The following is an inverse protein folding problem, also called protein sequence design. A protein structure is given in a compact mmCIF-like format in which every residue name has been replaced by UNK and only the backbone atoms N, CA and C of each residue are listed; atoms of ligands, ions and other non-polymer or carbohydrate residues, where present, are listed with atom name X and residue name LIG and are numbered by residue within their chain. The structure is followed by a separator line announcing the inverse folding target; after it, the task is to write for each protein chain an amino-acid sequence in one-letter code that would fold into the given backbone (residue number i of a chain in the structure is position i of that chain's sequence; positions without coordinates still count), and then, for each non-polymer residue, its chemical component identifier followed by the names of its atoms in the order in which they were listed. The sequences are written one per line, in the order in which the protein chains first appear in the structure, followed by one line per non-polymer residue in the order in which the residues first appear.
data_IF_843731461414
#
_entry.id   IF_843731461414
#
_cell.length_a   1.000
_cell.length_b   1.000
_cell.length_c   1.000
_cell.angle_alpha   90.00
_cell.angle_beta   90.00
_cell.angle_gamma   90.00
#
_symmetry.space_group_name_H-M   'P 1'
#
loop_
_entity.id
_entity.type
_entity.pdbx_description
1 polymer ?
#
# COMPACT_ATOMS: atom_id res chain seq x y z
N UNK A 1 -61.81 6.28 27.78
CA UNK A 1 -61.53 4.68 28.49
C UNK A 1 -61.00 3.84 28.06
N UNK A 2 -59.64 3.18 27.49
CA UNK A 2 -59.04 2.18 27.30
C UNK A 2 -59.91 0.57 27.89
N UNK A 3 -60.58 0.09 26.88
CA UNK A 3 -60.95 -1.34 27.39
C UNK A 3 -59.74 -2.30 27.63
N UNK A 4 -59.69 -3.21 28.58
CA UNK A 4 -58.97 -4.42 28.55
C UNK A 4 -58.53 -4.59 27.78
N UNK A 5 -59.35 -5.31 26.79
CA UNK A 5 -58.74 -5.62 25.21
C UNK A 5 -57.60 -4.67 24.69
N UNK A 6 -57.49 -3.54 24.88
CA UNK A 6 -57.07 -2.51 23.65
C UNK A 6 -55.81 -2.33 24.95
N UNK A 7 -55.76 -2.38 25.79
CA UNK A 7 -54.47 -2.46 26.77
C UNK A 7 -53.60 -3.37 26.20
N UNK A 8 -54.34 -4.65 26.30
CA UNK A 8 -53.27 -6.12 25.45
C UNK A 8 -52.64 -6.08 24.38
N UNK A 9 -53.77 -5.16 23.37
CA UNK A 9 -53.12 -5.45 22.78
C UNK A 9 -51.93 -3.98 21.95
N UNK A 10 -51.94 -2.84 22.73
CA UNK A 10 -51.20 -2.22 22.88
C UNK A 10 -49.74 -2.52 23.36
N UNK A 11 -50.33 -3.42 24.71
CA UNK A 11 -48.80 -4.38 25.33
C UNK A 11 -48.23 -4.86 24.19
N UNK A 12 -49.00 -6.05 23.64
CA UNK A 12 -48.34 -6.85 22.83
C UNK A 12 -47.22 -6.12 21.67
N UNK A 13 -48.27 -5.13 20.73
CA UNK A 13 -47.18 -3.83 19.60
C UNK A 13 -46.01 -3.27 20.24
N UNK A 14 -45.95 -2.60 21.94
CA UNK A 14 -45.11 -2.72 22.49
C UNK A 14 -43.79 -3.55 22.60
N UNK A 15 -44.10 -4.88 23.30
CA UNK A 15 -43.36 -5.83 23.40
C UNK A 15 -42.54 -6.14 22.18
N UNK A 16 -43.60 -6.64 20.69
CA UNK A 16 -43.10 -6.52 19.47
C UNK A 16 -41.91 -5.69 18.86
N UNK A 17 -42.27 -4.54 19.48
CA UNK A 17 -41.53 -3.04 18.48
C UNK A 17 -40.30 -3.21 19.45
N UNK A 18 -40.28 -3.50 20.54
CA UNK A 18 -39.35 -3.18 21.65
C UNK A 18 -38.40 -4.53 21.49
N UNK A 19 -38.52 -5.57 21.07
CA UNK A 19 -38.23 -7.32 21.16
C UNK A 19 -37.40 -6.59 19.26
N UNK A 20 -38.13 -6.04 18.54
CA UNK A 20 -37.38 -5.73 16.86
C UNK A 20 -36.03 -4.88 17.31
N UNK A 21 -36.46 -3.72 18.30
CA UNK A 21 -35.26 -2.35 18.43
C UNK A 21 -33.94 -3.24 19.49
N UNK A 22 -34.44 -4.40 20.10
CA UNK A 22 -33.10 -5.14 20.96
C UNK A 22 -32.40 -5.88 19.85
N UNK A 23 -32.91 -6.61 19.11
CA UNK A 23 -32.69 -7.65 18.60
C UNK A 23 -31.28 -6.94 16.96
N UNK A 24 -32.58 -5.62 16.48
CA UNK A 24 -31.19 -4.80 15.79
C UNK A 24 -30.50 -3.69 16.31
N UNK A 25 -30.28 -3.37 17.80
CA UNK A 25 -28.91 -3.26 18.60
C UNK A 25 -28.18 -4.27 18.39
N UNK A 26 -28.60 -5.63 18.82
CA UNK A 26 -27.85 -6.40 18.94
C UNK A 26 -27.02 -7.03 17.84
N UNK A 27 -27.92 -6.64 16.62
CA UNK A 27 -26.91 -6.82 15.21
C UNK A 27 -26.07 -5.66 15.12
N UNK A 28 -26.45 -4.46 15.25
CA UNK A 28 -25.52 -3.79 14.75
C UNK A 28 -24.01 -3.67 16.08
N UNK A 29 -24.72 -4.53 16.96
CA UNK A 29 -22.94 -4.43 18.31
C UNK A 29 -22.22 -5.50 17.50
N UNK A 30 -22.85 -6.55 17.42
CA UNK A 30 -22.46 -7.99 16.52
C UNK A 30 -21.28 -7.70 15.05
N UNK A 31 -22.02 -6.58 14.69
CA UNK A 31 -21.66 -6.19 13.12
C UNK A 31 -20.11 -5.71 13.68
N UNK A 32 -20.58 -4.44 14.44
CA UNK A 32 -19.39 -3.91 15.25
C UNK A 32 -18.39 -4.15 15.95
N UNK A 33 -18.26 -5.07 16.37
CA UNK A 33 -17.32 -5.98 17.16
C UNK A 33 -16.57 -7.25 15.90
N UNK A 34 -17.55 -7.89 14.90
CA UNK A 34 -16.52 -8.09 13.73
C UNK A 34 -15.93 -7.27 12.66
N UNK A 35 -16.25 -6.01 12.87
CA UNK A 35 -15.49 -5.11 12.28
C UNK A 35 -13.69 -4.80 12.97
N UNK A 36 -14.24 -4.47 14.28
CA UNK A 36 -13.40 -4.10 15.41
C UNK A 36 -11.87 -5.07 15.17
N UNK A 37 -12.86 -6.76 14.83
CA UNK A 37 -11.71 -7.29 15.36
C UNK A 37 -10.73 -8.23 13.83
N UNK A 38 -11.73 -7.46 12.48
CA UNK A 38 -11.30 -7.51 11.26
C UNK A 38 -9.77 -7.78 11.27
N UNK A 39 -8.78 -8.42 10.29
CA UNK A 39 -7.35 -8.69 10.13
C UNK A 39 -7.70 -8.70 8.93
N UNK A 40 -6.31 -7.69 8.12
CA UNK A 40 -6.11 -7.81 7.05
C UNK A 40 -4.59 -8.55 6.69
N UNK A 41 -4.63 -10.00 6.14
CA UNK A 41 -3.36 -10.52 6.30
C UNK A 41 -2.98 -10.28 4.87
N UNK A 42 -1.57 -9.53 5.10
CA UNK A 42 -0.91 -9.21 3.58
C UNK A 42 0.14 -10.82 3.50
N UNK A 43 0.14 -11.68 4.29
CA UNK A 43 1.39 -12.70 4.00
C UNK A 43 0.42 -13.78 2.64
N UNK A 44 -1.07 -13.27 2.62
CA UNK A 44 -2.18 -14.48 1.71
C UNK A 44 -2.41 -13.59 0.36
N UNK A 45 -1.12 -14.00 -0.43
CA UNK A 45 -0.98 -13.44 -1.79
C UNK A 45 -2.35 -13.14 -2.57
N UNK A 46 -3.24 -14.37 -2.74
CA UNK A 46 -4.37 -14.48 -2.92
C UNK A 46 -5.74 -13.51 -2.64
N UNK A 47 -5.55 -12.95 -1.55
CA UNK A 47 -6.41 -12.29 -0.91
C UNK A 47 -5.84 -10.57 -0.96
N UNK A 48 -4.72 -10.30 -1.73
CA UNK A 48 -3.51 -8.69 -1.85
C UNK A 48 -4.48 -7.67 -2.41
N UNK A 49 -5.17 -8.55 -4.04
CA UNK A 49 -6.21 -7.60 -4.52
C UNK A 49 -7.57 -6.83 -3.72
N UNK A 50 -8.00 -8.26 -3.27
CA UNK A 50 -9.36 -7.88 -2.40
C UNK A 50 -9.38 -6.53 -1.33
N UNK A 51 -8.16 -7.08 -0.43
CA UNK A 51 -7.52 -6.03 0.41
C UNK A 51 -7.67 -4.73 0.15
N UNK A 52 -6.69 -4.33 -0.80
CA UNK A 52 -6.65 -3.49 -1.67
C UNK A 52 -7.84 -2.65 -2.10
N UNK A 53 -8.47 -3.15 -2.43
CA UNK A 53 -10.01 -2.84 -2.54
C UNK A 53 -10.95 -2.03 -1.84
N UNK A 54 -10.86 -2.94 -0.60
CA UNK A 54 -11.48 -2.98 0.64
C UNK A 54 -10.63 -1.30 1.64
N UNK A 55 -9.16 -1.48 1.28
CA UNK A 55 -8.43 0.08 2.13
C UNK A 55 -8.95 1.30 1.34
N UNK A 56 -8.85 0.82 -0.06
CA UNK A 56 -9.34 2.03 -1.04
C UNK A 56 -10.54 2.54 -0.66
N UNK A 57 -11.49 1.73 -0.39
CA UNK A 57 -12.94 2.36 -0.07
C UNK A 57 -12.90 2.57 1.54
N UNK A 58 -12.23 2.51 2.50
CA UNK A 58 -12.18 2.61 3.72
C UNK A 58 -10.54 2.32 4.72
N UNK A 59 -9.77 3.93 4.24
CA UNK A 59 -8.47 4.01 5.02
C UNK A 59 -8.60 3.42 6.84
N UNK A 60 -9.43 3.29 7.38
CA UNK A 60 -9.64 3.41 8.87
C UNK A 60 -8.89 1.77 8.79
N UNK A 61 -9.03 0.75 7.68
CA UNK A 61 -8.65 -0.86 7.65
C UNK A 61 -7.31 -0.44 7.59
N UNK A 62 -6.41 0.50 6.98
CA UNK A 62 -5.04 0.52 7.18
C UNK A 62 -4.73 -0.03 8.73
N UNK A 63 -5.02 0.14 9.73
CA UNK A 63 -4.68 -0.21 11.07
C UNK A 63 -4.75 -1.46 11.13
N UNK A 64 -5.72 -1.89 10.64
CA UNK A 64 -6.12 -3.24 10.59
C UNK A 64 -5.16 -4.46 9.46
N UNK A 65 -4.52 -3.94 9.26
CA UNK A 65 -3.14 -4.16 8.34
C UNK A 65 -2.35 -5.64 9.17
N UNK A 66 -1.74 -6.60 8.44
CA UNK A 66 -0.94 -7.57 9.47
C UNK A 66 -0.66 -8.18 8.32
N UNK A 67 0.76 -8.58 8.52
CA UNK A 67 1.82 -9.73 7.96
C UNK A 67 1.96 -11.06 9.04
N UNK A 68 1.93 -12.07 9.14
CA UNK A 68 1.84 -13.25 9.91
C UNK A 68 3.23 -13.90 9.65
N UNK A 69 3.94 -14.06 10.44
CA UNK A 69 5.23 -14.71 10.66
C UNK A 69 5.20 -16.37 10.46
N UNK A 70 5.90 -16.87 9.69
CA UNK A 70 5.89 -18.22 10.18
C UNK A 70 6.44 -18.64 11.58
N UNK A 71 5.52 -19.96 11.67
CA UNK A 71 5.69 -19.82 13.21
C UNK A 71 6.95 -20.94 13.42
N UNK A 72 8.23 -20.77 14.19
CA UNK A 72 9.07 -21.11 14.37
C UNK A 72 9.35 -21.73 16.16
N UNK A 73 9.35 -23.25 15.87
CA UNK A 73 9.24 -24.04 17.48
C UNK A 73 10.29 -24.22 18.02
N UNK A 74 10.94 -23.67 17.81
CA UNK A 74 12.67 -23.79 18.96
C UNK A 74 12.65 -23.37 20.12
N UNK A 75 13.71 -23.48 21.34
CA UNK A 75 13.69 -22.44 22.66
C UNK A 75 14.48 -21.93 23.00
N UNK A 76 15.80 -22.48 22.32
CA UNK A 76 17.76 -22.12 22.43
C UNK A 76 17.57 -20.60 22.91
N UNK A 77 18.77 -19.84 23.10
CA UNK A 77 19.13 -18.26 23.17
C UNK A 77 19.36 -17.50 21.73
N UNK A 78 20.04 -18.84 20.84
CA UNK A 78 20.06 -18.28 19.18
C UNK A 78 18.64 -17.86 18.44
N UNK A 79 17.65 -18.81 18.96
CA UNK A 79 16.29 -19.09 18.68
C UNK A 79 15.58 -17.74 19.38
N UNK A 80 15.99 -17.61 20.37
CA UNK A 80 15.43 -16.10 21.01
C UNK A 80 15.64 -14.74 20.52
N UNK A 81 17.24 -14.61 20.21
CA UNK A 81 17.27 -13.35 19.42
C UNK A 81 16.90 -13.27 18.04
N UNK A 82 17.41 -14.45 17.16
CA UNK A 82 16.80 -14.88 15.94
C UNK A 82 15.44 -14.66 15.50
N UNK A 83 13.83 -14.70 16.75
CA UNK A 83 12.77 -14.77 16.73
C UNK A 83 12.41 -13.25 17.41
N UNK A 84 13.42 -12.46 17.60
CA UNK A 84 13.30 -11.04 18.14
C UNK A 84 13.49 -10.45 17.14
N UNK A 85 14.99 -10.59 16.51
CA UNK A 85 14.66 -9.51 15.11
C UNK A 85 13.85 -10.26 13.81
N UNK A 86 13.24 -11.21 13.70
CA UNK A 86 12.22 -11.61 13.36
C UNK A 86 11.02 -10.71 13.67
N UNK A 87 10.84 -10.86 14.68
CA UNK A 87 9.73 -10.02 14.92
C UNK A 87 9.61 -8.06 14.96
N UNK A 88 10.86 -7.76 15.28
CA UNK A 88 10.94 -6.53 14.78
C UNK A 88 10.67 -6.21 13.34
N UNK A 89 12.14 -7.40 12.61
CA UNK A 89 11.79 -6.54 11.34
C UNK A 89 10.06 -7.24 10.90
N UNK A 90 9.39 -8.04 11.59
CA UNK A 90 7.62 -7.89 10.90
C UNK A 90 7.00 -6.67 11.12
N UNK A 91 7.56 -5.98 12.67
CA UNK A 91 6.68 -4.70 12.69
C UNK A 91 6.84 -3.53 11.93
N UNK A 92 8.35 -3.70 11.45
CA UNK A 92 8.83 -2.81 10.43
C UNK A 92 8.12 -3.04 9.12
N UNK A 93 8.05 -4.13 8.16
CA UNK A 93 7.30 -4.03 7.17
C UNK A 93 5.95 -4.31 6.96
N UNK A 94 5.13 -4.26 8.61
CA UNK A 94 3.83 -4.11 8.81
C UNK A 94 3.42 -2.35 8.53
N UNK A 95 4.72 -1.50 9.76
CA UNK A 95 4.83 -0.28 9.39
C UNK A 95 4.73 0.50 7.59
N UNK A 96 5.55 -0.01 7.26
CA UNK A 96 5.90 0.42 6.10
C UNK A 96 5.00 -0.25 4.93
N UNK A 97 3.90 -1.10 4.68
CA UNK A 97 2.76 -1.49 4.20
C UNK A 97 2.31 -0.31 4.58
N UNK A 98 1.55 -0.56 5.75
CA UNK A 98 0.40 0.73 5.94
C UNK A 98 1.13 2.01 5.42
N UNK A 99 2.54 2.69 5.70
CA UNK A 99 2.55 3.66 5.05
C UNK A 99 2.71 3.91 3.71
N UNK A 100 3.09 2.96 2.87
CA UNK A 100 2.71 2.87 1.45
C UNK A 100 1.42 2.31 0.87
N UNK A 101 0.41 2.21 2.01
CA UNK A 101 -1.11 2.54 1.67
C UNK A 101 -1.81 3.44 1.86
N UNK A 102 -0.87 4.50 3.01
CA UNK A 102 -1.16 5.87 3.13
C UNK A 102 -1.30 6.60 1.97
N UNK A 103 0.43 6.71 1.52
CA UNK A 103 0.49 7.03 0.28
C UNK A 103 0.21 6.32 -0.91
N UNK A 104 -0.57 5.83 -1.07
CA UNK A 104 -0.95 5.72 -2.56
C UNK A 104 -1.94 5.77 -2.37
N UNK A 105 -3.06 5.64 -1.61
CA UNK A 105 -4.49 5.62 -1.42
C UNK A 105 -5.16 7.18 -0.44
N UNK A 106 -3.80 7.91 -0.62
CA UNK A 106 -4.56 9.33 -0.19
C UNK A 106 -5.23 10.02 -1.24
N UNK A 107 -5.99 10.83 -1.10
CA UNK A 107 -7.15 11.66 -2.19
C UNK A 107 -6.07 12.49 -3.13
N UNK A 108 -5.15 13.01 -2.53
CA UNK A 108 -3.92 13.98 -3.41
C UNK A 108 -3.20 12.94 -4.04
N UNK A 109 -3.19 11.46 -3.39
CA UNK A 109 -2.35 10.50 -4.43
C UNK A 109 -3.05 10.11 -5.49
N UNK A 110 -4.01 9.96 -5.23
CA UNK A 110 -5.06 9.09 -6.52
C UNK A 110 -5.39 10.38 -7.67
N UNK A 111 -5.58 11.52 -7.01
CA UNK A 111 -6.16 12.69 -7.95
C UNK A 111 -4.45 12.61 -8.73
N UNK A 112 -3.58 13.23 -8.68
CA UNK A 112 -2.66 12.85 -8.84
C UNK A 112 -2.01 11.94 -9.54
N UNK A 113 -1.61 10.33 -9.07
CA UNK A 113 -1.73 9.40 -10.51
C UNK A 113 -2.45 9.33 -11.46
N UNK A 114 -3.80 9.78 -11.24
CA UNK A 114 -5.09 10.13 -12.58
C UNK A 114 -4.52 10.71 -13.52
N UNK A 115 -3.89 11.72 -13.04
CA UNK A 115 -3.42 12.70 -14.04
C UNK A 115 -1.95 12.56 -14.99
N UNK A 116 -1.31 12.21 -13.92
CA UNK A 116 0.45 11.92 -14.30
C UNK A 116 0.56 10.95 -14.64
N UNK A 117 0.27 9.86 -14.13
CA UNK A 117 0.68 8.08 -14.28
C UNK A 117 -0.48 7.22 -14.67
N UNK A 118 -1.46 8.11 -15.48
CA UNK A 118 -2.79 6.99 -15.69
C UNK A 118 -2.75 5.58 -16.08
N UNK A 119 -1.99 4.88 -16.55
CA UNK A 119 -1.87 3.33 -16.68
C UNK A 119 -1.58 3.00 -15.47
N UNK A 120 -0.89 3.78 -14.26
CA UNK A 120 -0.41 3.52 -12.95
C UNK A 120 -1.84 3.00 -11.83
N UNK A 121 -2.36 3.80 -12.16
CA UNK A 121 -3.51 4.43 -11.83
C UNK A 121 -4.60 2.98 -11.86
N UNK A 122 -4.93 2.87 -13.42
CA UNK A 122 -5.28 1.58 -13.43
C UNK A 122 -5.04 0.70 -13.40
N UNK A 123 -3.91 0.27 -13.56
CA UNK A 123 -3.07 -0.93 -13.02
C UNK A 123 -2.66 -1.13 -11.52
N UNK A 124 -3.43 -0.51 -10.81
CA UNK A 124 -2.92 -0.03 -8.98
C UNK A 124 -2.58 -1.46 -8.55
N UNK A 125 -3.56 -2.08 -8.66
CA UNK A 125 -3.64 -3.53 -8.26
C UNK A 125 -2.15 -4.74 -7.91
N UNK A 126 -1.67 -4.50 -9.69
CA UNK A 126 -0.59 -4.98 -10.47
C UNK A 126 0.51 -4.43 -9.62
N UNK A 127 0.51 -3.10 -9.67
CA UNK A 127 1.47 -1.93 -8.97
C UNK A 127 1.65 -2.42 -7.69
N UNK A 128 0.74 -2.57 -6.98
CA UNK A 128 0.73 -2.86 -5.35
C UNK A 128 1.02 -4.49 -4.74
N UNK A 129 0.74 -5.06 -5.65
CA UNK A 129 1.17 -6.52 -5.50
C UNK A 129 2.95 -7.07 -6.22
N UNK A 130 3.34 -5.95 -7.25
CA UNK A 130 4.79 -5.89 -7.40
C UNK A 130 5.39 -5.36 -6.44
N UNK A 131 4.51 -4.51 -5.57
CA UNK A 131 5.43 -3.83 -3.94
C UNK A 131 5.50 -4.73 -3.37
N UNK A 132 4.57 -5.50 -3.20
CA UNK A 132 4.70 -6.12 -1.91
C UNK A 132 5.33 -7.42 -2.02
N UNK A 133 5.54 -7.95 -3.68
CA UNK A 133 6.71 -8.86 -3.73
C UNK A 133 8.59 -7.98 -3.41
N UNK A 134 8.08 -7.23 -3.87
CA UNK A 134 9.70 -6.73 -3.07
C UNK A 134 9.47 -6.31 -1.47
N UNK A 135 8.65 -5.89 -1.17
CA UNK A 135 8.52 -5.33 0.48
C UNK A 135 8.29 -6.77 1.61
N UNK A 136 7.41 -7.21 0.97
CA UNK A 136 7.03 -8.64 2.25
C UNK A 136 7.45 -9.62 1.10
N UNK A 137 7.15 -10.55 0.32
CA UNK A 137 8.03 -11.27 0.01
C UNK A 137 9.14 -11.91 -0.09
N UNK A 138 10.18 -10.93 -0.43
CA UNK A 138 11.38 -10.60 -0.02
C UNK A 138 11.89 -11.20 -1.75
N UNK A 139 11.41 -10.79 -2.88
CA UNK A 139 11.85 -11.20 -4.19
C UNK A 139 12.87 -10.24 -4.53
N UNK A 140 14.16 -10.57 -4.70
CA UNK A 140 14.63 -9.64 -5.61
C UNK A 140 14.73 -9.97 -7.21
N UNK A 141 14.51 -8.17 -7.87
CA UNK A 141 13.95 -8.19 -9.23
C UNK A 141 15.25 -7.51 -9.83
N UNK A 142 16.79 -7.68 -8.39
CA UNK A 142 17.90 -7.46 -9.48
C UNK A 142 18.38 -8.65 -9.68
N UNK A 143 18.30 -9.43 -11.14
CA UNK A 143 18.99 -10.66 -11.92
C UNK A 143 20.03 -9.87 -12.12
N UNK A 144 20.77 -11.12 -12.67
CA UNK A 144 21.68 -11.27 -13.82
C UNK A 144 21.68 -10.42 -15.36
N UNK A 145 20.83 -10.37 -15.34
CA UNK A 145 19.89 -9.99 -16.92
C UNK A 145 19.37 -8.92 -16.69
N UNK A 146 20.04 -7.66 -16.04
CA UNK A 146 19.05 -6.54 -15.12
C UNK A 146 20.47 -5.51 -15.16
N UNK A 147 20.13 -4.14 -15.21
CA UNK A 147 21.21 -3.19 -15.63
C UNK A 147 20.49 -2.32 -14.23
N UNK A 148 21.06 -1.84 -13.27
CA UNK A 148 20.41 -0.89 -12.15
C UNK A 148 20.67 0.61 -12.99
N UNK A 149 19.45 1.46 -12.47
CA UNK A 149 19.51 2.70 -12.71
C UNK A 149 18.90 3.41 -11.51
N UNK A 150 19.47 4.88 -11.60
CA UNK A 150 18.88 5.87 -10.68
C UNK A 150 18.36 6.62 -11.02
N UNK A 151 16.99 6.82 -10.40
CA UNK A 151 16.16 7.78 -10.97
C UNK A 151 16.08 8.93 -9.98
N UNK A 152 15.80 9.94 -9.94
CA UNK A 152 16.33 12.01 -8.85
C UNK A 152 15.21 12.56 -9.36
N UNK A 153 14.93 13.04 -8.46
CA UNK A 153 14.34 14.45 -8.43
C UNK A 153 15.02 15.36 -6.68
N UNK A 154 14.50 16.62 -7.32
CA UNK A 154 15.25 17.63 -6.37
C UNK A 154 13.62 18.02 -5.14
N UNK A 155 13.49 17.26 -4.29
CA UNK A 155 12.42 17.62 -3.64
C UNK A 155 12.40 19.35 -2.33
N UNK A 156 11.65 19.84 -2.78
CA UNK A 156 11.73 21.45 -1.74
C UNK A 156 12.65 21.33 -0.14
N UNK A 157 12.21 19.94 0.49
CA UNK A 157 12.40 20.38 1.70
C UNK A 157 13.36 19.35 2.28
N UNK A 158 13.29 18.00 1.45
CA UNK A 158 13.82 16.50 1.72
C UNK A 158 15.37 16.73 0.65
N UNK A 159 15.67 17.58 -0.17
CA UNK A 159 16.97 17.57 -0.56
C UNK A 159 16.67 16.49 -1.74
N UNK A 160 17.76 16.45 -2.84
CA UNK A 160 18.06 15.57 -3.59
C UNK A 160 17.20 13.63 -3.17
N UNK A 161 16.44 13.58 -4.20
CA UNK A 161 15.78 11.97 -3.39
C UNK A 161 16.35 11.31 -4.72
N UNK A 162 16.58 10.39 -4.57
CA UNK A 162 16.99 8.68 -5.24
C UNK A 162 16.37 7.73 -5.25
N UNK A 163 16.11 7.09 -6.24
CA UNK A 163 15.76 5.69 -6.01
C UNK A 163 16.68 4.71 -7.31
N UNK A 164 16.91 3.42 -6.91
CA UNK A 164 17.35 2.73 -7.24
C UNK A 164 16.85 1.70 -7.64
N UNK A 165 16.72 1.53 -8.99
CA UNK A 165 15.29 0.30 -9.32
C UNK A 165 16.32 -0.54 -10.40
N UNK A 166 15.94 -1.75 -10.83
CA UNK A 166 16.60 -2.86 -11.88
C UNK A 166 15.50 -2.15 -13.13
N UNK A 167 16.43 -2.50 -14.63
CA UNK A 167 15.18 -2.74 -15.32
C UNK A 167 15.90 -4.41 -15.97
N UNK A 168 15.71 -5.26 -16.69
CA UNK A 168 15.77 -6.01 -17.37
C UNK A 168 16.73 -5.78 -18.75
N UNK A 169 17.67 -6.55 -19.19
CA UNK A 169 18.22 -5.92 -20.50
C UNK A 169 17.25 -5.71 -21.51
N UNK A 170 16.36 -6.54 -21.77
CA UNK A 170 15.41 -6.74 -22.88
C UNK A 170 14.41 -5.50 -23.08
N UNK A 171 14.60 -4.67 -21.70
CA UNK A 171 13.62 -3.48 -21.66
C UNK A 171 14.65 -2.37 -21.61
N UNK A 172 15.76 -2.40 -21.45
CA UNK A 172 16.98 -1.33 -21.34
C UNK A 172 17.28 -0.75 -22.90
N UNK A 173 17.24 0.14 -22.93
CA UNK A 173 17.78 1.11 -24.15
C UNK A 173 18.62 1.80 -23.80
N UNK A 174 20.32 1.23 -24.17
CA UNK A 174 21.49 1.83 -24.26
C UNK A 174 21.70 3.42 -24.32
N UNK A 175 21.22 3.92 -25.68
CA UNK A 175 21.62 5.00 -26.12
C UNK A 175 20.59 6.35 -25.20
N UNK A 176 19.48 5.44 -24.92
CA UNK A 176 18.31 6.72 -24.49
C UNK A 176 18.76 6.98 -22.45
N UNK A 177 19.41 5.55 -21.83
CA UNK A 177 20.06 5.60 -20.29
C UNK A 177 21.09 6.21 -20.64
N UNK A 178 22.51 6.22 -21.45
CA UNK A 178 23.78 6.16 -21.27
C UNK A 178 23.66 8.45 -21.77
N UNK A 179 22.79 8.46 -22.45
CA UNK A 179 22.34 9.80 -22.33
C UNK A 179 21.73 10.83 -22.13
N UNK A 180 20.90 10.23 -20.83
CA UNK A 180 19.67 10.63 -20.42
C UNK A 180 20.33 11.72 -18.94
N UNK A 181 21.45 11.24 -18.94
CA UNK A 181 22.34 12.32 -17.50
C UNK A 181 22.51 13.81 -18.13
N UNK A 182 23.11 13.42 -19.16
CA UNK A 182 23.66 14.49 -20.17
C UNK A 182 22.60 15.45 -20.74
N UNK A 183 21.80 14.64 -21.45
CA UNK A 183 21.04 15.27 -22.73
C UNK A 183 19.83 16.04 -22.28
N UNK A 184 19.61 16.49 -20.76
CA UNK A 184 18.32 17.65 -20.73
C UNK A 184 16.78 16.95 -21.27
N UNK A 185 16.72 15.64 -21.84
CA UNK A 185 15.91 15.06 -22.10
C UNK A 185 15.03 13.41 -21.43
N UNK A 186 15.90 13.76 -20.51
CA UNK A 186 16.05 12.46 -20.15
C UNK A 186 14.81 12.07 -18.50
N UNK A 187 13.21 12.64 -18.83
CA UNK A 187 12.32 12.38 -18.08
C UNK A 187 11.75 10.65 -18.34
N UNK A 188 11.94 10.10 -16.60
CA UNK A 188 10.70 8.79 -16.36
C UNK A 188 10.12 8.78 -17.50
N UNK A 189 9.06 9.69 -17.68
CA UNK A 189 7.70 9.21 -18.46
C UNK A 189 8.60 8.37 -20.00
N UNK A 190 9.55 9.00 -20.33
CA UNK A 190 10.44 8.34 -21.55
C UNK A 190 10.33 6.46 -21.60
N UNK A 191 10.70 6.08 -20.07
CA UNK A 191 10.78 4.80 -19.31
C UNK A 191 9.81 3.61 -20.51
N UNK A 192 8.75 3.87 -20.69
CA UNK A 192 7.70 3.06 -20.99
C UNK A 192 6.32 2.54 -20.14
N UNK A 193 5.14 2.27 -19.91
CA UNK A 193 4.66 1.93 -18.79
C UNK A 193 4.89 0.70 -18.52
N UNK A 194 5.41 -0.18 -18.87
CA UNK A 194 5.74 -1.52 -18.28
C UNK A 194 6.98 -1.00 -17.56
N UNK A 195 8.03 -0.56 -17.49
CA UNK A 195 9.31 -0.12 -16.22
C UNK A 195 8.27 0.71 -15.24
N UNK A 196 7.76 1.69 -15.79
CA UNK A 196 6.80 2.57 -14.54
C UNK A 196 6.37 1.82 -13.89
N UNK A 197 5.70 0.94 -14.41
CA UNK A 197 4.48 -0.27 -13.45
C UNK A 197 5.26 -1.53 -12.46
N UNK A 198 5.91 -1.87 -13.44
CA UNK A 198 6.52 -3.16 -12.69
C UNK A 198 8.15 -2.87 -12.05
N UNK A 199 8.96 -1.80 -12.60
CA UNK A 199 9.99 -1.73 -11.59
C UNK A 199 9.71 -0.29 -11.08
N UNK A 200 9.90 1.10 -11.47
CA UNK A 200 9.98 1.99 -11.22
C UNK A 200 9.26 2.56 -9.99
N UNK A 201 7.50 2.27 -9.69
CA UNK A 201 6.68 3.06 -9.15
C UNK A 201 6.77 1.93 -8.08
N UNK A 202 7.35 0.41 -7.91
CA UNK A 202 6.90 -0.27 -6.53
C UNK A 202 8.55 0.40 -6.25
N UNK A 203 9.59 0.59 -6.52
CA UNK A 203 10.34 1.04 -5.89
C UNK A 203 10.09 2.20 -5.55
N UNK A 204 9.41 3.26 -5.75
CA UNK A 204 9.25 4.14 -5.17
C UNK A 204 8.52 4.39 -4.14
N UNK A 205 7.36 3.36 -4.00
CA UNK A 205 6.34 3.05 -2.75
C UNK A 205 7.48 2.87 -1.83
N UNK A 206 8.24 1.94 -2.31
CA UNK A 206 9.03 0.81 -1.31
C UNK A 206 9.89 2.25 -0.65
N UNK A 207 10.51 2.99 -1.00
CA UNK A 207 11.23 4.22 -0.72
C UNK A 207 10.77 5.29 0.47
N UNK A 208 9.45 5.45 -0.44
CA UNK A 208 8.52 6.55 -0.06
C UNK A 208 8.24 5.92 1.87
N UNK A 209 7.73 4.21 1.73
CA UNK A 209 7.12 3.83 2.95
C UNK A 209 7.86 3.82 3.80
N UNK A 210 9.28 3.89 3.78
CA UNK A 210 10.65 3.54 4.64
C UNK A 210 10.89 4.50 5.27
N UNK A 211 11.51 5.75 4.41
CA UNK A 211 11.85 7.08 4.71
C UNK A 211 11.31 7.75 4.98
N UNK A 212 9.80 8.27 4.43
CA UNK A 212 9.20 9.45 4.64
C UNK A 212 7.40 9.10 4.78
N UNK A 213 7.22 9.62 6.50
CA UNK A 213 5.96 9.64 6.79
C UNK A 213 5.15 10.65 6.51
N UNK A 214 5.50 11.93 6.64
CA UNK A 214 5.41 12.78 6.24
C UNK A 214 5.49 14.12 4.91
N UNK A 215 5.35 13.51 3.60
CA UNK A 215 5.56 13.92 2.75
C UNK A 215 4.22 15.38 2.59
N UNK A 216 4.15 16.41 1.89
CA UNK A 216 3.83 17.59 1.97
C UNK A 216 2.97 17.75 0.74
N UNK A 217 1.96 18.10 0.56
CA UNK A 217 1.14 17.65 -1.08
C UNK A 217 2.37 18.36 -2.29
N UNK A 218 3.20 19.56 -1.98
CA UNK A 218 4.18 19.58 -3.00
C UNK A 218 5.09 18.50 -3.08
N UNK A 219 5.57 17.98 -2.26
CA UNK A 219 6.68 16.67 -2.51
C UNK A 219 5.89 15.58 -3.51
N UNK A 220 4.47 15.36 -2.70
CA UNK A 220 3.61 14.41 -3.57
C UNK A 220 3.24 15.08 -5.01
N UNK A 221 3.75 15.79 -4.74
CA UNK A 221 3.05 16.41 -6.43
C UNK A 221 4.61 16.53 -7.21
N UNK A 222 5.75 16.53 -6.84
CA UNK A 222 6.62 16.50 -7.49
C UNK A 222 6.91 14.47 -7.76
N UNK A 223 6.78 14.05 -6.74
CA UNK A 223 7.03 12.81 -6.58
C UNK A 223 6.08 11.76 -7.76
N UNK A 224 5.02 12.01 -7.67
CA UNK A 224 3.89 11.48 -8.60
C UNK A 224 4.13 12.86 -10.15
N UNK A 225 5.06 13.05 -10.22
CA UNK A 225 4.76 13.94 -11.71
C UNK A 225 6.17 13.15 -11.97
N UNK A 226 5.54 12.34 -13.24
CA UNK A 226 6.82 11.82 -14.19
C UNK A 226 7.96 12.88 -14.82
N UNK A 227 7.71 13.83 -14.99
CA UNK A 227 8.48 14.89 -15.49
C UNK A 227 8.96 15.53 -14.70
N UNK A 228 9.33 15.12 -13.54
CA UNK A 228 10.13 15.56 -12.15
C UNK A 228 11.34 14.97 -11.84
N UNK A 229 11.03 13.76 -12.79
CA UNK A 229 12.02 12.56 -12.42
C UNK A 229 13.18 12.78 -13.55
N UNK A 230 14.33 12.90 -13.21
CA UNK A 230 15.73 12.39 -13.79
C UNK A 230 16.18 11.37 -13.96
N UNK A 231 16.86 10.28 -14.70
CA UNK A 231 17.18 9.28 -14.44
C UNK A 231 19.09 8.74 -15.56
N UNK A 232 19.17 8.02 -15.06
CA UNK A 232 20.45 7.46 -15.76
C UNK A 232 21.17 6.51 -14.95
N UNK A 233 22.45 5.86 -15.60
CA UNK A 233 22.85 4.45 -14.70
C UNK A 233 23.57 4.82 -13.70
N UNK A 234 23.52 3.58 -12.67
CA UNK A 234 24.09 3.96 -11.57
C UNK A 234 25.69 3.82 -11.34
#
# INVERSE_FOLDING_TARGET
MFTESNLSLIANICTIVSSFSIVFALYFYIKGKILESRKLNFSNTKKRSKFFKMVAIDLSLISKVEIKSKTLRNRDLTYILSNRNALTAKNNSENYLKNALRFVFSNESIQLLTISFPYVARNLDHVLNRYCQLAIDGVDFYSMDSKKVDAWVQLPQLGQFVIKFPIPNELYNEERFNNSRWGGDGSIAGLGEEVIADYFFPYLINYVSRKHENLTEADLAILLSPYSWEFGPS
#
